data_IF_059359367752
#
_entry.id   IF_059359367752
#
_cell.length_a   1.000
_cell.length_b   1.000
_cell.length_c   1.000
_cell.angle_alpha   90.00
_cell.angle_beta   90.00
_cell.angle_gamma   90.00
#
_symmetry.space_group_name_H-M   'P 1'
#
loop_
_entity.id
_entity.type
_entity.pdbx_description
1 polymer ?
#
# COMPACT_ATOMS: atom_id res chain seq x y z
N UNK A 1 5.67 -65.72 12.59
CA UNK A 1 4.32 -65.84 11.55
C UNK A 1 4.24 -64.22 10.66
N UNK A 2 5.17 -64.20 9.67
CA UNK A 2 5.06 -63.20 8.65
C UNK A 2 3.94 -62.50 7.91
N UNK A 3 3.38 -61.73 8.18
CA UNK A 3 2.36 -61.40 6.89
C UNK A 3 2.93 -60.26 6.18
N UNK A 4 2.95 -60.74 5.10
CA UNK A 4 3.59 -59.85 3.66
C UNK A 4 2.42 -58.82 3.13
N UNK A 5 1.61 -58.09 3.80
CA UNK A 5 0.93 -57.09 2.34
C UNK A 5 1.12 -57.12 1.22
N UNK A 6 0.29 -57.40 0.18
CA UNK A 6 0.47 -57.68 -1.29
C UNK A 6 0.29 -55.99 -1.78
N UNK A 7 0.89 -55.49 -2.52
CA UNK A 7 0.73 -54.15 -2.95
C UNK A 7 -0.30 -54.76 -4.22
N UNK A 8 -1.10 -54.12 -4.41
CA UNK A 8 -2.29 -54.15 -5.90
C UNK A 8 -2.01 -53.46 -6.54
N UNK A 9 -1.76 -54.00 -8.16
CA UNK A 9 -1.02 -53.64 -9.08
C UNK A 9 -2.16 -52.80 -9.78
N UNK A 10 -1.60 -51.81 -10.78
CA UNK A 10 -2.28 -50.54 -10.96
C UNK A 10 -3.71 -50.38 -12.08
N UNK A 11 -4.76 -49.77 -11.81
CA UNK A 11 -5.94 -50.04 -12.44
C UNK A 11 -5.81 -49.54 -13.39
N UNK A 12 -5.86 -50.21 -14.96
CA UNK A 12 -5.87 -50.11 -16.51
C UNK A 12 -7.00 -48.99 -16.97
N UNK A 13 -6.36 -47.97 -17.26
CA UNK A 13 -7.40 -46.77 -17.84
C UNK A 13 -7.95 -46.96 -19.05
N UNK A 14 -9.16 -47.08 -20.00
CA UNK A 14 -9.60 -47.35 -20.96
C UNK A 14 -9.81 -46.18 -21.29
N UNK A 15 -9.08 -45.38 -22.09
CA UNK A 15 -9.14 -44.81 -23.70
C UNK A 15 -7.92 -44.43 -24.36
N UNK A 16 -7.51 -45.14 -25.09
CA UNK A 16 -6.45 -44.78 -26.44
C UNK A 16 -7.10 -43.63 -27.37
N UNK A 17 -6.97 -42.76 -27.51
CA UNK A 17 -7.27 -41.50 -28.48
C UNK A 17 -5.62 -40.77 -28.96
N UNK A 18 -4.55 -41.45 -29.63
CA UNK A 18 -3.84 -40.40 -29.96
C UNK A 18 -2.52 -39.79 -28.77
N UNK A 19 -1.85 -41.19 -28.97
CA UNK A 19 -0.30 -41.08 -28.53
C UNK A 19 0.47 -40.30 -29.44
N UNK A 20 0.74 -39.16 -29.71
CA UNK A 20 1.60 -38.72 -29.95
C UNK A 20 3.16 -38.27 -28.66
N UNK A 21 4.09 -38.75 -28.95
CA UNK A 21 5.36 -38.22 -28.21
C UNK A 21 4.91 -37.56 -27.09
N UNK A 22 4.68 -37.14 -25.99
CA UNK A 22 3.74 -36.15 -25.36
C UNK A 22 5.04 -35.88 -24.45
N UNK A 23 5.89 -35.38 -24.86
CA UNK A 23 7.28 -34.26 -23.93
C UNK A 23 7.09 -34.22 -22.37
N UNK A 24 7.86 -34.92 -21.99
CA UNK A 24 7.86 -34.74 -20.18
C UNK A 24 8.74 -34.06 -19.66
N UNK A 25 8.68 -33.14 -18.71
CA UNK A 25 9.34 -32.13 -18.19
C UNK A 25 9.60 -32.92 -16.73
N UNK A 26 10.74 -32.47 -16.29
CA UNK A 26 10.78 -33.20 -14.62
C UNK A 26 10.77 -31.98 -14.19
N UNK A 27 9.77 -31.33 -12.98
CA UNK A 27 9.71 -30.26 -12.16
C UNK A 27 9.85 -31.23 -10.92
N UNK A 28 10.50 -29.97 -10.27
CA UNK A 28 10.60 -30.16 -7.99
C UNK A 28 9.34 -28.69 -7.53
N UNK A 29 8.90 -29.49 -6.71
CA UNK A 29 7.79 -28.40 -6.21
C UNK A 29 8.45 -27.93 -4.95
N UNK A 30 8.26 -26.61 -4.71
CA UNK A 30 8.30 -26.32 -3.10
C UNK A 30 7.80 -25.33 -2.65
N UNK A 31 7.72 -24.99 -1.64
CA UNK A 31 6.61 -24.03 -1.30
C UNK A 31 7.34 -23.33 -0.12
N UNK A 32 7.29 -21.91 0.48
CA UNK A 32 7.54 -21.30 1.57
C UNK A 32 6.75 -21.52 2.76
N UNK A 33 5.70 -21.41 2.09
CA UNK A 33 3.82 -21.19 2.98
C UNK A 33 4.17 -22.90 4.20
N UNK A 34 4.33 -22.68 5.25
CA UNK A 34 4.41 -24.02 6.10
C UNK A 34 3.13 -24.28 5.81
N UNK A 35 2.43 -24.10 5.68
CA UNK A 35 0.29 -24.88 5.87
C UNK A 35 0.27 -25.49 4.90
N UNK A 36 1.08 -25.55 3.28
CA UNK A 36 1.11 -26.34 2.03
C UNK A 36 2.71 -27.16 1.80
N UNK A 37 3.27 -27.46 3.31
CA UNK A 37 4.74 -28.05 2.66
C UNK A 37 4.37 -29.60 2.30
N UNK A 38 5.20 -29.96 1.27
CA UNK A 38 4.93 -31.17 0.58
C UNK A 38 6.51 -31.61 0.47
N UNK A 39 6.53 -32.73 1.00
CA UNK A 39 8.35 -33.90 0.82
C UNK A 39 8.87 -33.81 -0.24
N UNK A 40 9.75 -33.18 -0.56
CA UNK A 40 10.89 -33.16 -1.80
C UNK A 40 10.69 -33.52 -2.18
N UNK A 41 9.97 -34.36 -3.75
CA UNK A 41 9.63 -35.31 -4.86
C UNK A 41 9.91 -34.23 -6.39
N UNK A 42 10.69 -35.31 -7.13
CA UNK A 42 10.61 -34.83 -8.82
C UNK A 42 9.12 -36.04 -9.23
N UNK A 43 8.55 -34.69 -10.24
CA UNK A 43 7.45 -35.17 -10.53
C UNK A 43 8.20 -35.11 -12.01
N UNK A 44 7.47 -36.28 -12.61
CA UNK A 44 7.64 -35.80 -14.47
C UNK A 44 5.63 -35.68 -14.69
N UNK A 45 6.09 -34.53 -15.61
CA UNK A 45 4.92 -34.04 -15.82
C UNK A 45 4.60 -33.41 -17.55
N UNK A 46 3.37 -33.56 -18.05
CA UNK A 46 3.39 -33.71 -19.47
C UNK A 46 4.08 -31.54 -19.66
N UNK A 47 4.09 -31.59 -21.36
CA UNK A 47 4.91 -30.16 -21.80
C UNK A 47 3.70 -29.32 -21.81
N UNK A 48 2.43 -29.98 -21.74
CA UNK A 48 1.68 -29.16 -22.48
C UNK A 48 1.04 -28.78 -21.07
N UNK A 49 1.23 -28.88 -20.03
CA UNK A 49 0.55 -28.85 -18.48
C UNK A 49 0.47 -27.77 -18.40
N UNK A 50 -0.69 -26.85 -17.89
CA UNK A 50 -0.69 -25.38 -17.39
C UNK A 50 -1.10 -25.38 -15.83
N UNK A 51 -1.46 -23.94 -15.34
CA UNK A 51 -1.59 -23.82 -14.06
C UNK A 51 -2.38 -24.56 -13.40
N UNK A 52 -3.54 -24.76 -14.43
CA UNK A 52 -4.44 -25.71 -13.50
C UNK A 52 -4.38 -26.75 -12.67
N UNK A 53 -3.41 -27.89 -14.13
CA UNK A 53 -3.21 -29.09 -13.71
C UNK A 53 -1.98 -29.13 -12.99
N UNK A 54 -1.47 -28.50 -13.08
CA UNK A 54 -0.20 -28.28 -11.64
C UNK A 54 -0.70 -28.07 -9.88
N UNK A 55 -1.97 -26.99 -9.87
CA UNK A 55 -2.86 -26.69 -9.24
C UNK A 55 -3.46 -28.27 -8.61
N UNK A 56 -4.03 -28.76 -9.39
CA UNK A 56 -4.71 -30.10 -9.81
C UNK A 56 -3.70 -31.13 -8.57
N UNK A 57 -2.53 -31.13 -9.45
CA UNK A 57 -1.35 -32.07 -8.57
C UNK A 57 -1.27 -32.07 -7.30
N UNK A 58 -0.93 -30.84 -6.94
CA UNK A 58 -0.65 -30.01 -5.81
C UNK A 58 -1.83 -30.76 -4.64
N UNK A 59 -3.30 -30.23 -5.23
CA UNK A 59 -4.25 -30.33 -4.26
C UNK A 59 -4.66 -31.93 -4.18
N UNK A 60 -4.09 -33.13 -4.70
CA UNK A 60 -3.81 -34.46 -4.66
C UNK A 60 -3.13 -35.00 -3.89
N UNK A 61 -1.71 -34.46 -3.71
CA UNK A 61 -0.89 -34.79 -2.84
C UNK A 61 -0.94 -34.22 -1.43
N UNK A 62 -1.90 -32.63 -1.38
CA UNK A 62 -1.94 -32.36 0.23
C UNK A 62 -3.63 -32.92 0.68
N UNK A 63 -3.79 -33.69 -0.02
CA UNK A 63 -5.22 -34.58 0.25
C UNK A 63 -6.34 -33.47 0.94
N UNK A 64 -6.39 -32.22 -0.08
CA UNK A 64 -6.73 -31.22 0.25
C UNK A 64 -8.71 -32.02 0.20
N UNK A 65 -9.55 -31.29 1.08
CA UNK A 65 -11.09 -31.79 0.67
C UNK A 65 -11.31 -30.80 -0.40
N UNK A 66 -11.55 -29.38 -0.15
CA UNK A 66 -11.56 -28.57 -1.10
C UNK A 66 -10.54 -27.84 -2.12
N UNK A 67 -10.66 -27.75 -3.33
CA UNK A 67 -9.39 -27.77 -4.51
C UNK A 67 -9.06 -26.21 -4.25
N UNK A 68 -7.78 -26.13 -3.33
CA UNK A 68 -7.41 -24.52 -3.41
C UNK A 68 -6.16 -24.37 -4.83
N UNK A 69 -6.95 -22.99 -5.54
CA UNK A 69 -5.70 -22.79 -6.45
C UNK A 69 -4.48 -22.38 -6.24
N UNK A 70 -3.67 -23.16 -7.26
CA UNK A 70 -2.12 -22.41 -6.88
C UNK A 70 -1.85 -21.74 -7.82
N UNK A 71 -0.86 -20.63 -7.35
CA UNK A 71 0.00 -19.89 -8.48
C UNK A 71 1.35 -20.38 -9.01
N UNK A 72 2.34 -20.40 -9.55
CA UNK A 72 3.31 -21.59 -9.74
C UNK A 72 4.55 -20.09 -10.09
N UNK A 73 5.34 -20.15 -9.80
CA UNK A 73 7.12 -19.27 -10.02
C UNK A 73 8.41 -20.09 -10.26
N UNK A 74 8.49 -20.02 -11.47
CA UNK A 74 9.56 -20.13 -12.22
C UNK A 74 10.81 -19.72 -12.10
N UNK A 75 12.00 -19.62 -11.89
CA UNK A 75 12.84 -18.32 -11.78
C UNK A 75 12.31 -17.18 -11.69
N UNK A 76 11.50 -16.76 -10.49
CA UNK A 76 10.94 -16.01 -10.18
C UNK A 76 10.03 -15.34 -11.18
N UNK A 77 9.45 -15.96 -12.24
CA UNK A 77 8.61 -15.44 -13.42
C UNK A 77 7.23 -16.39 -13.10
N UNK A 78 6.15 -16.03 -12.80
CA UNK A 78 4.97 -16.26 -12.78
C UNK A 78 4.36 -17.48 -13.96
N UNK A 79 4.39 -18.77 -14.28
CA UNK A 79 4.05 -19.47 -15.23
C UNK A 79 2.39 -19.09 -15.42
N UNK A 80 2.18 -18.77 -16.76
CA UNK A 80 1.06 -18.24 -17.06
C UNK A 80 0.58 -18.74 -18.41
N UNK A 81 1.57 -19.65 -19.35
CA UNK A 81 1.19 -20.21 -20.50
C UNK A 81 1.69 -22.09 -20.13
N UNK A 82 2.35 -22.90 -20.79
CA UNK A 82 2.53 -24.19 -20.79
C UNK A 82 4.06 -24.29 -20.15
N UNK A 83 4.39 -25.21 -19.47
CA UNK A 83 5.60 -25.59 -18.94
C UNK A 83 6.27 -25.65 -20.39
N UNK A 84 6.23 -26.46 -21.18
CA UNK A 84 6.81 -26.25 -22.41
C UNK A 84 6.87 -24.93 -23.45
N UNK A 85 5.69 -24.26 -23.86
CA UNK A 85 6.05 -22.68 -23.67
C UNK A 85 7.08 -21.77 -22.99
N UNK A 86 7.04 -22.40 -21.69
CA UNK A 86 7.63 -21.19 -20.95
C UNK A 86 9.18 -21.61 -21.03
N UNK A 87 10.03 -23.24 -21.33
CA UNK A 87 10.81 -23.79 -21.71
C UNK A 87 11.11 -23.49 -23.29
N UNK A 88 10.47 -23.16 -23.76
CA UNK A 88 10.51 -22.42 -25.41
C UNK A 88 11.27 -21.46 -25.33
N UNK A 89 10.28 -19.94 -24.47
CA UNK A 89 10.78 -18.67 -24.53
C UNK A 89 11.81 -18.37 -23.17
N UNK A 90 12.38 -19.34 -22.79
CA UNK A 90 13.60 -19.36 -21.86
C UNK A 90 14.60 -19.60 -22.22
N UNK A 91 14.50 -20.60 -23.26
CA UNK A 91 15.52 -21.28 -23.85
C UNK A 91 16.06 -22.92 -23.08
N UNK A 92 15.38 -23.02 -22.04
CA UNK A 92 15.51 -24.13 -20.89
C UNK A 92 14.98 -25.37 -21.49
N UNK A 93 16.55 -25.94 -21.79
CA UNK A 93 16.16 -27.68 -22.47
C UNK A 93 15.54 -28.44 -21.21
N UNK A 94 14.14 -29.32 -21.81
CA UNK A 94 13.29 -29.98 -21.12
C UNK A 94 13.69 -31.14 -20.50
N UNK A 95 15.20 -31.59 -20.58
CA UNK A 95 15.86 -32.46 -19.88
C UNK A 95 16.07 -31.91 -18.56
N UNK A 96 16.59 -30.75 -18.56
CA UNK A 96 16.38 -29.90 -17.00
C UNK A 96 15.59 -30.11 -15.82
N UNK A 97 15.55 -30.60 -14.94
CA UNK A 97 14.84 -30.52 -13.91
C UNK A 97 14.69 -29.01 -13.37
N UNK A 98 13.27 -28.91 -13.24
CA UNK A 98 12.51 -26.76 -13.58
C UNK A 98 12.07 -26.87 -11.58
N UNK A 99 13.09 -26.14 -11.08
CA UNK A 99 12.56 -26.23 -9.90
C UNK A 99 11.34 -24.71 -9.90
N UNK A 100 10.11 -25.39 -9.13
CA UNK A 100 9.10 -24.62 -8.93
C UNK A 100 8.25 -24.40 -8.15
N UNK A 101 8.49 -23.49 -7.17
CA UNK A 101 7.81 -22.76 -6.12
C UNK A 101 6.14 -22.33 -6.08
N UNK A 102 5.61 -22.96 -5.43
CA UNK A 102 3.84 -22.78 -5.56
C UNK A 102 3.55 -22.00 -4.56
N UNK A 103 2.59 -21.19 -4.40
CA UNK A 103 1.74 -20.14 -4.08
C UNK A 103 0.27 -20.30 -3.66
N UNK A 104 -0.14 -20.50 -2.74
CA UNK A 104 -2.06 -19.97 -2.90
C UNK A 104 -2.08 -19.02 -3.91
N UNK A 105 -2.90 -19.09 -4.97
CA UNK A 105 -3.33 -18.00 -5.86
C UNK A 105 -4.50 -16.77 -4.89
N UNK A 106 -4.27 -15.89 -5.16
CA UNK A 106 -4.84 -14.65 -5.05
C UNK A 106 -6.25 -14.40 -6.16
N UNK A 107 -7.38 -14.18 -5.44
CA UNK A 107 -8.45 -13.82 -6.81
C UNK A 107 -7.98 -12.55 -7.25
N UNK A 108 -8.66 -12.43 -7.96
CA UNK A 108 -8.15 -11.28 -9.38
C UNK A 108 -8.87 -9.48 -8.17
N UNK A 109 -8.96 -8.63 -8.01
CA UNK A 109 -9.00 -7.61 -7.52
C UNK A 109 -10.46 -7.20 -8.33
N UNK A 110 -11.53 -7.32 -7.57
CA UNK A 110 -12.72 -6.43 -8.20
C UNK A 110 -12.94 -4.98 -8.21
N UNK A 111 -13.43 -4.27 -9.20
CA UNK A 111 -14.14 -2.98 -9.20
C UNK A 111 -15.44 -2.54 -8.54
N UNK A 112 -15.02 -1.62 -7.09
CA UNK A 112 -15.70 -1.83 -6.41
C UNK A 112 -16.72 -0.72 -6.00
N UNK A 113 -15.52 0.61 -6.72
CA UNK A 113 -16.55 1.71 -6.92
C UNK A 113 -15.49 2.71 -7.69
N UNK A 114 -16.04 3.89 -8.20
CA UNK A 114 -15.64 5.06 -8.53
C UNK A 114 -16.23 6.04 -8.72
N UNK A 115 -15.32 7.06 -7.74
CA UNK A 115 -16.45 8.23 -7.20
C UNK A 115 -15.63 9.49 -7.72
N UNK A 116 -16.57 10.94 -8.54
CA UNK A 116 -16.12 11.59 -8.78
C UNK A 116 -15.10 12.62 -7.59
N UNK A 117 -14.22 13.24 -7.73
CA UNK A 117 -13.56 14.06 -7.15
C UNK A 117 -13.51 15.98 -7.83
N UNK A 118 -13.46 16.77 -7.08
CA UNK A 118 -13.41 17.98 -7.79
C UNK A 118 -12.09 18.31 -8.54
N UNK A 119 -11.19 17.83 -8.14
CA UNK A 119 -10.05 18.27 -8.80
C UNK A 119 -9.17 17.25 -8.63
N UNK A 120 -8.01 17.16 -9.20
CA UNK A 120 -6.68 15.92 -9.53
C UNK A 120 -6.63 15.54 -8.12
N UNK A 121 -6.69 14.05 -7.96
CA UNK A 121 -6.44 13.43 -6.23
C UNK A 121 -4.85 13.13 -6.11
N UNK A 122 -4.32 14.65 -5.31
CA UNK A 122 -2.72 14.34 -4.63
C UNK A 122 -2.51 13.26 -3.84
N UNK A 123 -2.99 12.84 -3.19
CA UNK A 123 -3.31 11.39 -1.88
C UNK A 123 -4.73 10.81 -1.55
N UNK A 124 -4.91 10.05 -1.20
CA UNK A 124 -5.32 8.96 -0.51
C UNK A 124 -5.18 8.10 0.56
N UNK A 125 -5.81 7.85 1.59
CA UNK A 125 -5.42 7.20 3.29
C UNK A 125 -6.39 6.51 3.56
N UNK A 126 -6.50 5.16 3.51
CA UNK A 126 -7.76 4.10 4.27
C UNK A 126 -7.22 3.59 5.02
N UNK A 127 -6.31 3.98 5.92
CA UNK A 127 -5.28 3.59 6.87
C UNK A 127 -6.62 3.32 8.26
N UNK A 128 -7.65 3.83 8.23
CA UNK A 128 -9.01 3.75 9.18
C UNK A 128 -9.64 2.67 8.30
N UNK A 129 -10.32 1.79 8.58
CA UNK A 129 -11.16 0.63 8.06
C UNK A 129 -12.45 1.73 8.05
N UNK A 130 -13.07 1.09 6.75
CA UNK A 130 -14.66 1.86 6.83
C UNK A 130 -14.42 3.15 5.86
N UNK A 131 -13.23 3.80 6.62
CA UNK A 131 -13.31 5.58 5.92
C UNK A 131 -12.13 6.01 4.57
N UNK A 132 -12.18 6.45 4.12
CA UNK A 132 -11.46 7.26 3.04
C UNK A 132 -11.37 8.34 3.00
N UNK A 133 -10.13 8.86 2.72
CA UNK A 133 -9.53 10.29 3.21
C UNK A 133 -9.04 10.14 1.91
N UNK A 134 -9.09 11.42 1.26
CA UNK A 134 -9.08 12.12 -0.39
C UNK A 134 -7.99 13.70 0.44
N UNK A 135 -7.00 14.01 -0.37
CA UNK A 135 -7.03 15.56 -0.76
C UNK A 135 -6.84 15.76 -2.66
N UNK A 136 -7.02 16.48 -2.64
CA UNK A 136 -6.73 17.53 -3.97
C UNK A 136 -6.06 18.51 -4.39
N UNK A 137 -5.83 18.57 -5.41
CA UNK A 137 -5.01 19.89 -5.89
C UNK A 137 -6.05 21.41 -5.87
N UNK A 138 -7.18 21.10 -6.03
CA UNK A 138 -8.29 22.53 -5.31
C UNK A 138 -8.13 22.65 -3.63
N UNK A 139 -7.04 22.49 -2.89
CA UNK A 139 -6.67 22.72 -1.41
C UNK A 139 -8.04 22.08 -1.31
N UNK A 140 -9.14 21.21 -1.50
CA UNK A 140 -9.94 20.02 -0.53
C UNK A 140 -9.56 18.99 0.05
N UNK A 141 -10.07 18.55 1.04
CA UNK A 141 -10.48 17.05 1.75
C UNK A 141 -11.60 16.50 1.59
N UNK A 142 -11.45 15.37 1.40
CA UNK A 142 -13.12 14.57 1.24
C UNK A 142 -12.65 13.67 1.87
N UNK A 143 -13.47 13.51 3.33
CA UNK A 143 -13.60 12.38 3.93
C UNK A 143 -15.01 11.59 3.76
N UNK A 144 -14.86 10.22 3.63
CA UNK A 144 -16.29 9.08 3.30
C UNK A 144 -15.71 8.35 4.26
N UNK A 145 -16.75 7.63 4.71
CA UNK A 145 -16.53 7.00 6.06
C UNK A 145 -17.86 5.67 5.88
N UNK A 146 -18.12 4.67 5.48
CA UNK A 146 -19.83 3.55 6.01
C UNK A 146 -20.38 4.02 7.13
N UNK A 147 -19.63 4.54 8.14
CA UNK A 147 -20.60 4.96 9.19
C UNK A 147 -21.06 6.75 8.96
N UNK A 148 -20.84 6.98 7.64
CA UNK A 148 -21.53 8.15 7.65
C UNK A 148 -23.12 8.17 6.98
N UNK A 149 -24.00 8.81 7.62
CA UNK A 149 -25.44 9.34 6.86
C UNK A 149 -25.10 9.44 5.47
N UNK A 150 -25.84 9.01 4.41
CA UNK A 150 -25.74 9.50 3.31
C UNK A 150 -26.42 10.94 2.73
N UNK A 151 -25.37 11.44 2.11
CA UNK A 151 -24.39 11.34 1.35
C UNK A 151 -23.43 11.29 2.29
N UNK A 152 -22.99 10.04 2.38
CA UNK A 152 -21.62 9.42 2.84
C UNK A 152 -20.07 10.26 2.90
N UNK A 153 -20.55 11.44 2.32
CA UNK A 153 -19.00 12.47 1.80
C UNK A 153 -18.71 13.89 2.95
N UNK A 154 -18.04 14.48 3.27
CA UNK A 154 -17.77 15.38 4.38
C UNK A 154 -16.86 15.95 3.15
N UNK A 155 -16.70 16.85 2.39
CA UNK A 155 -15.53 17.94 1.82
C UNK A 155 -15.50 19.36 2.48
N UNK A 156 -14.70 19.71 2.57
CA UNK A 156 -13.92 20.97 3.46
C UNK A 156 -12.73 21.27 2.59
N UNK A 157 -12.46 23.13 2.72
CA UNK A 157 -11.45 23.62 2.13
C UNK A 157 -10.43 23.15 3.22
N UNK A 158 -9.17 22.89 3.11
CA UNK A 158 -8.05 22.55 4.49
C UNK A 158 -6.65 23.19 4.00
N UNK A 159 -6.33 23.96 2.51
CA UNK A 159 -5.40 24.46 2.41
C UNK A 159 -6.21 25.90 1.27
N UNK A 160 -5.09 26.84 1.38
CA UNK A 160 -5.68 27.99 0.22
C UNK A 160 -5.12 27.57 -1.09
N UNK A 161 -3.95 26.54 -1.28
CA UNK A 161 -3.40 26.20 -2.17
C UNK A 161 -3.78 24.33 -2.39
N UNK A 162 -3.25 23.81 -3.01
CA UNK A 162 -3.00 22.65 -3.31
C UNK A 162 -2.78 21.67 -1.96
N UNK A 163 -3.83 21.19 -1.31
CA UNK A 163 -3.18 19.77 -0.56
C UNK A 163 -2.80 18.63 -1.06
N UNK A 164 -1.29 18.58 -0.56
CA UNK A 164 -0.39 17.27 -1.14
C UNK A 164 -0.45 16.28 -0.97
N UNK A 165 -0.72 15.96 0.53
CA UNK A 165 -0.88 14.73 1.20
C UNK A 165 -1.73 15.07 2.25
N UNK A 166 -2.26 13.95 2.71
CA UNK A 166 -3.30 13.71 3.53
C UNK A 166 -3.18 12.64 4.29
N UNK A 167 -3.33 12.19 6.14
CA UNK A 167 -3.39 11.08 6.58
C UNK A 167 -4.38 11.12 7.68
N UNK A 168 -4.46 9.99 8.25
CA UNK A 168 -5.82 9.85 9.14
C UNK A 168 -4.65 9.90 10.50
N UNK A 169 -4.73 10.39 12.11
CA UNK A 169 -4.32 10.37 12.97
C UNK A 169 -5.44 9.64 13.70
N UNK A 170 -4.52 8.98 15.37
CA UNK A 170 -4.92 8.38 16.18
C UNK A 170 -5.65 9.50 16.69
N UNK A 171 -6.90 9.61 18.03
CA UNK A 171 -6.51 10.55 18.52
C UNK A 171 -6.30 10.05 19.96
N UNK A 172 -5.73 11.50 20.48
CA UNK A 172 -4.83 10.88 21.76
C UNK A 172 -5.97 10.78 23.09
N UNK A 173 -6.96 10.80 23.40
CA UNK A 173 -8.11 10.55 23.85
C UNK A 173 -8.72 9.24 23.96
N UNK A 174 -8.41 8.52 22.58
CA UNK A 174 -9.18 7.11 22.50
C UNK A 174 -9.97 6.98 22.19
N UNK A 175 -11.05 8.27 22.24
CA UNK A 175 -12.36 8.26 22.25
C UNK A 175 -13.15 8.02 20.34
N UNK A 176 -13.92 7.24 20.48
CA UNK A 176 -14.07 6.93 19.38
C UNK A 176 -15.22 7.81 18.49
N UNK A 177 -15.71 8.51 19.39
CA UNK A 177 -16.28 9.79 18.62
C UNK A 177 -15.34 10.72 17.85
N UNK A 178 -14.33 10.90 18.22
CA UNK A 178 -13.40 11.88 17.89
C UNK A 178 -12.36 11.43 16.74
N UNK A 179 -12.34 12.22 16.08
CA UNK A 179 -11.09 11.65 15.17
C UNK A 179 -10.35 12.94 14.69
N UNK A 180 -9.29 12.37 14.29
CA UNK A 180 -7.85 13.62 13.53
C UNK A 180 -7.85 13.42 12.33
N UNK A 181 -7.27 14.10 11.37
CA UNK A 181 -7.25 14.10 10.05
C UNK A 181 -5.72 14.89 10.08
N UNK A 182 -4.51 14.75 9.44
CA UNK A 182 -3.49 15.90 9.36
C UNK A 182 -3.52 15.78 7.52
N UNK A 183 -3.22 16.83 7.27
CA UNK A 183 -2.59 17.23 5.70
C UNK A 183 -1.83 18.24 5.46
N UNK A 184 -0.90 17.98 4.83
CA UNK A 184 0.20 19.43 4.25
C UNK A 184 0.16 19.73 2.97
N UNK A 185 0.23 20.62 2.39
CA UNK A 185 -0.19 21.53 1.25
C UNK A 185 0.85 22.16 0.68
N UNK A 186 0.56 23.10 -0.72
CA UNK A 186 1.67 23.73 -1.17
C UNK A 186 1.65 25.40 -0.20
N UNK A 187 0.59 25.52 0.17
CA UNK A 187 0.65 26.90 1.48
C UNK A 187 2.27 26.86 2.23
N UNK A 188 2.96 25.48 2.48
CA UNK A 188 3.90 25.04 3.20
C UNK A 188 3.74 24.73 4.47
N UNK A 189 1.93 24.84 4.98
CA UNK A 189 1.60 24.44 6.21
C UNK A 189 1.42 23.15 6.45
N UNK A 190 1.47 22.41 7.50
CA UNK A 190 0.96 21.51 8.43
C UNK A 190 -0.38 21.51 9.15
N UNK A 191 -1.48 21.22 8.71
CA UNK A 191 -2.53 21.29 9.71
C UNK A 191 -3.10 20.06 10.44
N UNK A 192 -3.51 20.62 11.68
CA UNK A 192 -4.28 19.18 11.87
C UNK A 192 -5.82 19.38 12.28
N UNK A 193 -7.05 18.39 11.92
CA UNK A 193 -8.46 18.73 12.23
C UNK A 193 -9.04 17.97 12.95
N UNK A 194 -9.86 18.07 13.87
CA UNK A 194 -10.49 17.11 14.81
C UNK A 194 -12.25 17.10 14.02
N UNK A 195 -13.27 16.24 13.75
CA UNK A 195 -14.15 15.96 13.42
C UNK A 195 -14.67 14.69 14.49
N UNK A 196 -16.26 15.19 14.31
CA UNK A 196 -16.58 13.97 15.55
C UNK A 196 -17.40 13.25 14.63
N UNK A 197 -17.64 11.77 14.70
CA UNK A 197 -18.00 11.00 14.50
C UNK A 197 -19.67 10.96 14.07
N UNK A 198 -20.50 11.86 13.86
CA UNK A 198 -22.12 11.72 13.71
C UNK A 198 -22.45 10.67 13.89
N UNK A 199 -23.15 10.60 14.87
CA UNK A 199 -24.28 8.94 15.69
C UNK A 199 -24.86 8.59 14.52
N UNK A 200 -25.17 7.14 14.54
CA UNK A 200 -25.47 6.64 13.21
C UNK A 200 -27.63 7.01 13.27
N UNK A 201 -27.90 7.87 14.15
CA UNK A 201 -29.36 7.88 14.50
C UNK A 201 -29.50 9.01 13.86
N UNK A 202 -28.76 9.81 13.22
CA UNK A 202 -28.99 11.29 12.35
C UNK A 202 -29.83 11.36 10.93
N UNK A 203 -30.47 12.06 10.99
CA UNK A 203 -31.53 11.66 9.82
C UNK A 203 -30.80 12.73 8.32
N UNK A 204 -30.56 12.16 7.72
CA UNK A 204 -29.84 12.93 6.46
C UNK A 204 -30.66 14.66 6.28
N UNK A 205 -31.35 14.93 6.95
CA UNK A 205 -31.73 16.16 6.75
C UNK A 205 -30.31 17.42 7.78
N UNK A 206 -29.46 16.57 8.60
CA UNK A 206 -28.70 17.59 9.56
C UNK A 206 -27.25 16.89 8.64
N UNK A 207 -26.70 18.98 8.45
CA UNK A 207 -25.45 19.04 8.02
C UNK A 207 -24.32 18.22 8.82
N UNK A 208 -23.62 17.90 8.31
CA UNK A 208 -22.20 17.24 9.30
C UNK A 208 -21.70 18.13 9.52
N UNK A 209 -21.12 18.09 10.87
CA UNK A 209 -20.43 18.83 11.57
C UNK A 209 -19.13 18.50 10.19
N UNK A 210 -18.73 20.25 9.93
CA UNK A 210 -17.44 20.36 9.59
C UNK A 210 -16.15 20.33 10.57
N UNK A 211 -15.20 19.65 10.09
CA UNK A 211 -14.13 19.25 10.88
C UNK A 211 -13.29 20.54 11.02
N UNK A 212 -13.06 20.95 12.49
CA UNK A 212 -12.55 22.57 12.91
C UNK A 212 -10.58 22.01 12.95
N UNK A 213 -9.96 23.18 12.30
CA UNK A 213 -8.55 23.32 12.58
C UNK A 213 -8.46 22.97 13.98
N UNK A 214 -7.32 22.28 14.62
CA UNK A 214 -6.87 22.16 16.09
C UNK A 214 -5.93 22.70 16.00
N UNK A 215 -4.60 22.32 15.38
CA UNK A 215 -3.15 22.48 14.96
C UNK A 215 -2.76 22.69 13.85
N UNK A 216 -1.75 23.96 14.00
CA UNK A 216 -1.05 24.42 12.63
C UNK A 216 0.34 24.02 13.31
N UNK A 217 1.12 23.65 11.78
CA UNK A 217 2.18 22.73 12.39
C UNK A 217 3.30 23.49 11.79
N UNK A 218 4.39 24.69 11.74
CA UNK A 218 4.61 25.97 10.37
C UNK A 218 6.34 25.23 11.44
N UNK A 219 6.65 24.73 10.09
CA UNK A 219 8.56 24.30 10.30
C UNK A 219 8.90 24.80 9.08
N UNK A 220 8.11 24.28 7.31
CA UNK A 220 8.69 24.18 6.47
C UNK A 220 8.38 25.99 5.55
N UNK A 221 9.50 26.17 5.07
CA UNK A 221 9.77 26.99 4.33
C UNK A 221 9.57 27.03 2.94
N UNK A 222 9.29 25.58 2.28
CA UNK A 222 8.60 24.82 0.99
C UNK A 222 7.25 24.02 1.38
N UNK A 223 6.20 23.51 0.00
CA UNK A 223 5.97 22.67 0.00
C UNK A 223 5.95 21.15 1.06
N UNK A 224 4.68 21.00 1.55
CA UNK A 224 4.61 20.22 2.39
C UNK A 224 3.99 18.81 1.86
N UNK A 225 5.33 18.05 1.09
CA UNK A 225 4.78 16.87 0.59
C UNK A 225 4.19 15.31 1.02
N UNK A 226 4.52 15.56 2.42
CA UNK A 226 4.17 14.22 2.97
C UNK A 226 4.15 14.67 4.25
N UNK A 227 2.74 13.69 4.83
CA UNK A 227 1.67 13.65 6.19
C UNK A 227 1.77 12.40 6.55
N UNK A 228 2.74 11.61 7.78
CA UNK A 228 2.00 10.64 8.02
C UNK A 228 2.31 10.40 9.14
N UNK A 229 1.31 9.68 9.87
CA UNK A 229 0.87 9.67 11.67
C UNK A 229 1.53 7.92 11.65
N UNK A 230 2.09 7.99 12.93
CA UNK A 230 2.62 6.88 13.35
C UNK A 230 1.23 6.06 13.38
N UNK A 231 1.33 4.47 12.98
CA UNK A 231 0.25 3.95 12.70
C UNK A 231 0.15 2.88 14.42
N UNK A 232 -0.79 2.71 14.49
CA UNK A 232 -1.48 1.94 15.91
C UNK A 232 -1.12 0.73 15.86
N UNK A 233 0.01 0.08 16.85
CA UNK A 233 -0.02 -1.43 16.88
C UNK A 233 -1.58 -2.09 16.97
N UNK A 234 -1.36 -3.16 15.76
CA UNK A 234 -3.29 -4.27 15.91
C UNK A 234 -3.39 -4.74 17.09
N UNK A 235 -2.26 -4.62 18.08
CA UNK A 235 -2.69 -5.28 19.45
C UNK A 235 -2.93 -4.43 20.79
N UNK A 236 -2.93 -3.52 20.48
CA UNK A 236 -2.88 -2.78 22.13
C UNK A 236 -4.28 -2.13 22.46
N UNK A 237 -4.97 -2.61 23.09
CA UNK A 237 -6.25 -2.15 23.51
C UNK A 237 -6.14 -0.71 24.09
N UNK A 238 -4.80 -0.46 24.59
CA UNK A 238 -4.36 0.36 25.52
C UNK A 238 -3.98 1.84 24.87
N UNK A 239 -4.26 3.32 24.76
CA UNK A 239 -3.76 4.35 24.02
C UNK A 239 -2.77 5.07 24.50
N UNK A 240 -1.47 4.08 25.11
CA UNK A 240 -0.32 4.26 25.73
C UNK A 240 0.54 5.62 24.66
N UNK A 241 0.52 5.14 23.75
CA UNK A 241 1.54 6.08 22.51
C UNK A 241 1.20 7.66 22.09
N UNK A 242 1.66 8.75 22.97
CA UNK A 242 1.03 9.69 21.98
C UNK A 242 1.07 9.89 20.49
N UNK A 243 -0.15 10.44 20.00
CA UNK A 243 0.21 11.01 18.00
C UNK A 243 1.21 11.41 18.07
N UNK A 244 1.67 10.84 17.63
CA UNK A 244 3.04 11.26 16.37
C UNK A 244 2.95 11.44 15.12
N UNK A 245 3.35 12.50 14.64
CA UNK A 245 3.10 13.11 13.33
C UNK A 245 4.49 13.20 12.35
N UNK A 246 4.44 12.59 11.26
CA UNK A 246 5.66 13.24 10.49
C UNK A 246 5.22 14.04 9.14
N UNK A 247 5.76 15.36 9.12
CA UNK A 247 5.81 16.47 7.67
C UNK A 247 6.97 16.13 7.09
N UNK A 248 7.19 15.98 5.67
CA UNK A 248 8.30 16.55 5.22
C UNK A 248 8.27 17.21 3.92
N UNK A 249 9.18 18.22 3.59
CA UNK A 249 8.98 19.06 2.78
C UNK A 249 10.05 19.18 1.21
N UNK A 250 10.10 19.92 0.80
CA UNK A 250 10.59 20.35 -0.56
C UNK A 250 11.62 21.16 -0.30
N UNK A 251 11.63 21.61 1.14
CA UNK A 251 13.45 22.24 2.33
C UNK A 251 14.00 21.23 2.69
N UNK A 252 13.84 20.16 2.66
CA UNK A 252 14.89 19.35 3.00
C UNK A 252 14.43 18.47 3.95
N UNK A 253 13.92 18.93 4.70
CA UNK A 253 13.34 18.79 5.97
C UNK A 253 12.54 17.98 6.45
N UNK A 254 12.31 17.23 7.97
CA UNK A 254 11.49 16.39 8.21
C UNK A 254 11.01 16.76 9.80
N UNK A 255 9.84 17.37 10.11
CA UNK A 255 9.36 17.42 11.47
C UNK A 255 8.79 16.67 12.42
N UNK A 256 9.16 16.16 13.20
CA UNK A 256 8.56 15.36 14.55
C UNK A 256 7.68 16.13 15.08
N UNK A 257 6.38 15.72 15.08
CA UNK A 257 5.51 16.37 15.90
C UNK A 257 4.73 15.41 17.57
N UNK A 258 4.81 16.07 18.26
CA UNK A 258 3.79 15.95 19.57
C UNK A 258 2.30 16.28 19.08
N UNK A 259 1.26 15.38 18.84
CA UNK A 259 0.02 15.81 19.12
C UNK A 259 -0.74 16.16 20.46
N UNK A 260 -0.11 15.53 21.20
CA UNK A 260 -0.64 15.61 22.55
C UNK A 260 -1.12 16.74 23.15
N UNK A 261 -2.17 17.35 23.84
CA UNK A 261 -2.54 18.64 24.28
C UNK A 261 -1.53 19.21 25.42
N UNK A 262 -1.18 20.53 25.40
CA UNK A 262 -0.09 21.09 26.03
C UNK A 262 1.47 20.73 25.73
N UNK A 263 1.53 19.89 24.85
CA UNK A 263 3.37 19.49 24.47
C UNK A 263 3.27 20.21 23.26
N UNK A 264 4.67 21.32 23.68
CA UNK A 264 5.00 22.19 22.52
C UNK A 264 4.07 23.04 21.48
N UNK A 265 3.30 23.50 22.95
CA UNK A 265 2.34 25.08 22.20
C UNK A 265 3.16 26.01 22.03
N UNK A 266 3.02 26.47 21.03
CA UNK A 266 3.46 28.12 20.76
C UNK A 266 2.04 29.34 21.07
N UNK A 267 2.18 30.37 21.29
CA UNK A 267 1.10 31.50 21.27
C UNK A 267 -0.13 31.33 20.19
N UNK A 268 -1.24 31.23 20.49
CA UNK A 268 -2.67 30.97 19.79
C UNK A 268 -2.81 31.82 19.11
N UNK A 269 -2.48 31.57 17.62
CA UNK A 269 -3.68 32.92 16.66
C UNK A 269 -4.82 32.27 16.82
N UNK A 270 -5.72 33.90 16.79
CA UNK A 270 -6.89 34.22 16.61
C UNK A 270 -7.26 34.52 15.16
N UNK A 271 -7.72 33.74 14.50
CA UNK A 271 -7.69 33.89 12.93
C UNK A 271 -9.18 35.28 13.26
N UNK A 272 -8.58 36.42 12.68
CA UNK A 272 -9.09 37.83 12.29
C UNK A 272 -10.29 37.79 11.72
N UNK A 273 -11.13 37.69 12.27
CA UNK A 273 -12.52 37.85 11.33
C UNK A 273 -13.57 39.02 12.11
N UNK A 274 -13.11 40.05 11.34
CA UNK A 274 -13.81 41.19 11.33
C UNK A 274 -14.49 41.89 12.95
N UNK A 275 -13.81 42.88 13.20
CA UNK A 275 -14.63 43.80 13.82
C UNK A 275 -15.32 44.23 14.36
N UNK A 276 -16.76 43.44 14.99
CA UNK A 276 -17.92 44.36 14.82
C UNK A 276 -19.03 42.82 15.09
N UNK A 277 -18.91 42.42 16.56
CA UNK A 277 -20.09 42.42 17.23
C UNK A 277 -19.81 41.41 17.83
N UNK A 278 -19.98 42.00 19.46
CA UNK A 278 -20.08 41.20 20.75
C UNK A 278 -21.15 40.13 20.73
N UNK A 279 -21.19 38.98 20.52
CA UNK A 279 -21.63 37.75 21.11
C UNK A 279 -20.85 36.81 20.89
N UNK A 280 -20.91 35.58 22.02
CA UNK A 280 -20.14 34.86 22.64
C UNK A 280 -20.24 33.90 21.99
N UNK A 281 -19.64 33.87 20.53
CA UNK A 281 -18.67 32.24 20.00
C UNK A 281 -18.16 31.91 20.94
N UNK A 282 -18.31 30.58 20.79
CA UNK A 282 -16.73 29.59 20.90
C UNK A 282 -16.09 30.10 19.95
N UNK A 283 -14.79 30.92 19.93
CA UNK A 283 -13.74 30.94 19.49
C UNK A 283 -12.85 29.78 19.44
N UNK A 284 -12.78 29.09 18.41
CA UNK A 284 -11.87 28.00 18.64
C UNK A 284 -10.50 28.75 18.28
N UNK A 285 -10.06 28.49 19.07
CA UNK A 285 -8.36 28.81 19.04
C UNK A 285 -7.27 28.40 18.30
N UNK A 286 -6.92 28.48 17.49
CA UNK A 286 -6.13 27.22 16.60
C UNK A 286 -4.74 27.26 17.26
N UNK A 287 -3.91 26.11 17.48
CA UNK A 287 -2.83 26.07 18.30
C UNK A 287 -1.84 26.29 17.11
N UNK A 288 -1.09 27.49 17.27
CA UNK A 288 0.25 26.29 16.84
C UNK A 288 1.50 25.95 17.72
N UNK A 289 1.89 24.47 16.52
CA UNK A 289 2.73 23.50 17.78
C UNK A 289 3.70 23.82 17.10
N UNK A 290 5.15 23.64 17.66
CA UNK A 290 6.60 23.55 17.58
C UNK A 290 6.97 21.66 16.99
N UNK A 291 7.89 21.85 16.11
CA UNK A 291 8.19 19.99 16.24
C UNK A 291 9.40 20.29 17.35
N UNK A 292 8.81 18.72 17.93
CA UNK A 292 9.68 17.88 18.81
C UNK A 292 10.87 17.77 18.44
N UNK A 293 11.10 17.47 17.09
CA UNK A 293 12.64 17.34 16.30
C UNK A 293 12.40 17.40 15.16
N UNK A 294 13.67 18.30 14.61
CA UNK A 294 13.85 18.66 13.26
C UNK A 294 14.44 17.40 12.11
N UNK A 295 14.43 16.73 11.64
CA UNK A 295 15.89 15.79 11.06
C UNK A 295 16.63 16.85 10.21
N UNK A 296 18.09 16.91 9.72
CA UNK A 296 18.05 17.32 8.45
C UNK A 296 19.63 16.22 8.12
N UNK A 297 19.18 16.21 6.72
CA UNK A 297 20.37 15.27 6.02
C UNK A 297 19.90 15.57 4.06
N UNK A 298 18.54 15.21 4.28
CA UNK A 298 18.56 15.14 2.25
C UNK A 298 19.11 16.81 1.82
N UNK A 299 19.38 16.25 0.90
CA UNK A 299 20.01 17.70 0.00
C UNK A 299 19.23 18.05 -1.55
N UNK A 300 17.81 17.52 -1.07
CA UNK A 300 16.89 17.72 -2.16
C UNK A 300 15.60 17.73 -1.73
N UNK A 301 14.24 18.14 -2.45
CA UNK A 301 13.15 17.76 -2.49
C UNK A 301 13.16 16.37 -1.42
N UNK A 302 11.87 16.29 -0.44
CA UNK A 302 11.41 14.84 0.13
C UNK A 302 10.17 14.56 -0.55
N UNK A 303 10.29 13.27 -1.21
CA UNK A 303 8.72 12.80 -1.69
C UNK A 303 7.72 12.42 -0.78
N UNK A 304 8.21 11.48 0.06
CA UNK A 304 7.85 10.68 1.19
C UNK A 304 8.47 10.60 2.58
N UNK A 305 7.81 10.16 3.27
CA UNK A 305 8.95 10.41 4.92
C UNK A 305 7.83 9.05 5.58
N UNK A 306 8.18 8.16 6.28
CA UNK A 306 7.29 7.39 7.49
C UNK A 306 7.78 6.72 8.33
N UNK A 307 6.91 6.51 9.37
CA UNK A 307 7.23 5.81 10.30
C UNK A 307 7.54 4.17 10.06
N UNK A 308 8.52 3.54 11.17
CA UNK A 308 8.87 1.97 11.16
C UNK A 308 7.51 1.88 11.46
N UNK A 309 6.83 0.53 11.10
CA UNK A 309 5.56 -0.20 11.39
C UNK A 309 5.66 -0.87 13.10
N UNK A 310 7.48 -1.55 12.82
CA UNK A 310 7.58 -2.17 13.94
C UNK A 310 8.29 -1.48 15.65
N UNK A 311 8.87 -0.75 14.85
CA UNK A 311 9.83 0.48 15.98
C UNK A 311 9.47 1.89 15.94
N UNK A 312 9.19 1.97 17.03
CA UNK A 312 8.36 3.32 17.36
C UNK A 312 9.90 4.77 17.08
N UNK A 313 10.86 4.06 17.44
CA UNK A 313 12.06 5.28 17.48
C UNK A 313 12.34 5.76 16.38
N UNK A 314 11.83 4.62 15.27
CA UNK A 314 12.74 4.77 13.87
C UNK A 314 11.57 5.47 12.87
N UNK A 315 12.19 6.15 11.87
CA UNK A 315 11.32 6.59 10.79
C UNK A 315 12.45 6.19 9.48
N UNK A 316 11.63 6.77 7.76
CA UNK A 316 12.16 6.63 6.83
C UNK A 316 11.14 7.74 6.20
N UNK A 317 12.68 7.66 4.70
CA UNK A 317 12.32 9.17 4.34
C UNK A 317 12.98 8.38 2.42
N UNK A 318 12.31 9.31 1.51
CA UNK A 318 13.15 8.95 0.18
C UNK A 318 12.63 10.11 -0.76
N UNK A 319 13.69 10.62 -1.52
CA UNK A 319 13.66 12.07 -2.36
C UNK A 319 14.38 12.39 -3.19
N UNK A 320 14.31 13.27 -3.50
CA UNK A 320 14.67 13.99 -5.09
C UNK A 320 15.65 13.91 -4.94
N UNK A 321 16.64 13.56 -3.70
CA UNK A 321 18.18 13.87 -3.63
C UNK A 321 18.90 11.96 -3.96
N UNK A 322 17.85 11.14 -4.77
CA UNK A 322 17.86 10.02 -4.80
C UNK A 322 18.20 9.12 -3.96
N UNK A 323 18.06 9.45 -2.86
CA UNK A 323 18.45 8.69 -1.52
C UNK A 323 17.20 8.05 -0.81
N UNK A 324 17.42 7.12 0.00
CA UNK A 324 16.60 6.69 0.84
C UNK A 324 17.47 6.60 2.31
N UNK A 325 16.81 7.41 2.94
CA UNK A 325 17.02 7.59 4.73
C UNK A 325 16.56 6.79 5.81
N UNK A 326 17.42 6.29 6.65
CA UNK A 326 16.63 6.01 7.69
C UNK A 326 17.49 6.88 9.39
N UNK A 327 16.01 6.90 10.08
CA UNK A 327 16.58 8.25 11.09
C UNK A 327 16.21 7.13 12.57
N UNK A 328 17.22 7.48 13.20
CA UNK A 328 16.45 7.54 14.77
C UNK A 328 15.79 8.85 15.32
N UNK A 329 14.78 8.70 15.38
CA UNK A 329 13.88 9.33 16.70
C UNK A 329 14.35 10.20 17.87
N UNK A 330 14.91 9.17 18.13
CA UNK A 330 15.25 9.19 19.83
C UNK A 330 16.41 10.04 20.20
N UNK A 331 17.09 10.00 18.99
CA UNK A 331 18.27 10.98 19.06
C UNK A 331 18.31 12.33 17.94
N UNK A 332 17.56 12.11 16.86
CA UNK A 332 17.48 12.78 16.06
C UNK A 332 18.18 12.98 14.85
N UNK A 333 19.28 11.45 14.63
CA UNK A 333 19.97 11.57 13.86
C UNK A 333 19.70 10.83 12.52
N UNK A 334 20.30 10.71 11.13
CA UNK A 334 20.75 10.00 10.59
C UNK A 334 21.32 8.32 10.90
N UNK A 335 20.53 7.14 10.43
CA UNK A 335 21.25 6.17 11.01
C UNK A 335 22.51 5.50 9.91
N UNK A 336 21.05 5.75 8.50
CA UNK A 336 21.78 5.06 7.09
C UNK A 336 21.44 5.85 5.95
N UNK A 337 21.97 6.06 4.78
CA UNK A 337 21.88 6.05 3.63
C UNK A 337 21.71 5.40 2.44
N UNK A 338 21.03 5.08 1.72
CA UNK A 338 21.38 3.87 0.61
C UNK A 338 20.75 5.40 -0.54
N UNK A 339 21.56 5.23 -1.66
CA UNK A 339 21.43 5.95 -2.72
C UNK A 339 20.94 4.93 -4.11
N UNK A 340 20.03 5.46 -5.15
CA UNK A 340 19.80 4.88 -6.12
C UNK A 340 20.53 5.75 -7.23
N UNK A 341 20.14 5.61 -8.85
CA UNK A 341 20.83 6.50 -9.80
C UNK A 341 19.19 7.57 -10.37
N UNK A 342 18.41 7.63 -9.88
CA UNK A 342 17.14 8.17 -10.31
C UNK A 342 16.08 8.93 -8.92
N UNK A 343 15.78 9.64 -9.44
CA UNK A 343 14.37 10.24 -8.48
C UNK A 343 13.69 9.32 -7.84
N UNK A 344 13.43 9.03 -6.57
CA UNK A 344 12.31 8.65 -5.66
C UNK A 344 11.51 9.23 -5.54
N UNK A 345 9.75 9.28 -6.00
CA UNK A 345 9.08 9.60 -6.23
C UNK A 345 8.00 9.05 -4.95
N UNK A 346 7.92 8.12 -4.22
CA UNK A 346 7.58 7.46 -2.99
C UNK A 346 7.94 6.42 -2.06
N UNK A 347 7.40 6.35 -1.33
CA UNK A 347 7.95 5.40 -0.19
C UNK A 347 6.70 4.35 0.25
N UNK A 348 7.33 3.40 0.51
CA UNK A 348 6.27 2.10 1.85
C UNK A 348 7.43 1.27 2.16
N UNK A 349 6.68 1.03 3.59
CA UNK A 349 7.39 -0.02 4.45
C UNK A 349 6.51 -1.61 4.12
N UNK A 350 7.51 -2.39 3.73
CA UNK A 350 6.68 -3.68 3.99
C UNK A 350 6.40 -4.40 5.42
N UNK A 351 5.01 -5.35 5.71
CA UNK A 351 5.46 -5.58 6.86
C UNK A 351 6.58 -6.40 7.33
N UNK A 352 7.67 -6.67 6.65
CA UNK A 352 8.79 -7.40 7.02
C UNK A 352 9.59 -6.36 7.36
N UNK A 353 10.14 -6.48 8.67
CA UNK A 353 10.91 -5.27 9.28
C UNK A 353 12.28 -5.24 8.07
N UNK A 354 12.82 -3.73 8.26
CA UNK A 354 13.84 -3.64 7.67
C UNK A 354 13.65 -3.54 6.00
N UNK A 355 12.92 -3.91 4.89
CA UNK A 355 12.39 -3.56 3.82
C UNK A 355 11.44 -2.72 3.59
N UNK A 356 12.01 -1.82 2.64
CA UNK A 356 10.96 -0.87 1.96
C UNK A 356 10.71 -1.03 0.60
N UNK A 357 9.84 -0.36 -0.11
CA UNK A 357 9.64 0.17 -1.33
C UNK A 357 9.78 1.31 -1.73
N UNK A 358 10.20 1.75 -3.28
CA UNK A 358 10.37 2.92 -3.37
C UNK A 358 9.69 2.65 -5.29
N UNK A 359 9.34 3.55 -5.61
CA UNK A 359 8.55 4.10 -6.86
C UNK A 359 9.37 4.93 -7.28
N UNK A 360 10.19 4.84 -8.74
CA UNK A 360 10.98 5.41 -8.77
C UNK A 360 10.42 6.34 -10.43
N UNK A 361 11.53 7.39 -11.11
CA UNK A 361 10.84 8.00 -12.26
C UNK A 361 11.61 6.94 -13.33
N UNK A 362 12.15 6.11 -13.50
CA UNK A 362 12.84 5.30 -14.17
C UNK A 362 11.72 3.78 -14.36
N UNK A 363 10.96 3.78 -13.74
CA UNK A 363 9.49 3.29 -14.09
C UNK A 363 9.66 2.13 -13.68
N UNK A 364 10.80 1.84 -12.19
CA UNK A 364 11.30 0.84 -11.84
C UNK A 364 10.45 0.97 -9.93
N UNK A 365 10.42 -0.23 -9.59
CA UNK A 365 10.01 -0.17 -8.05
C UNK A 365 11.16 -0.77 -7.36
N UNK A 366 12.14 -0.09 -6.60
CA UNK A 366 13.20 -0.68 -5.99
C UNK A 366 13.05 -1.33 -4.45
N UNK A 367 13.23 -2.40 -3.84
CA UNK A 367 13.22 -3.28 -2.97
C UNK A 367 14.15 -3.15 -2.03
N UNK A 368 14.48 -2.13 -0.93
CA UNK A 368 15.75 -2.01 -0.02
C UNK A 368 15.88 -2.80 0.84
N UNK A 369 16.57 -3.83 1.52
CA UNK A 369 17.07 -4.47 2.61
C UNK A 369 17.95 -3.36 3.08
N UNK A 370 17.48 -2.45 4.43
CA UNK A 370 18.38 -1.59 5.81
C UNK A 370 19.34 -2.56 6.23
N UNK A 371 19.36 -3.64 6.22
CA UNK A 371 20.48 -4.44 6.91
C UNK A 371 21.65 -4.74 6.39
N UNK A 372 21.46 -4.75 5.11
CA UNK A 372 22.19 -5.15 4.20
C UNK A 372 23.69 -3.50 4.33
N UNK A 373 25.02 -4.34 4.01
CA UNK A 373 26.29 -3.69 3.91
C UNK A 373 25.95 -2.57 3.13
N UNK A 374 26.32 -1.09 3.10
CA UNK A 374 26.38 -0.19 2.11
C UNK A 374 26.57 -0.40 0.58
N UNK A 375 27.48 -1.82 0.25
CA UNK A 375 27.53 -2.05 -0.87
C UNK A 375 26.51 -2.77 -2.01
N UNK A 376 25.50 -3.11 -1.09
CA UNK A 376 24.60 -3.35 -1.57
C UNK A 376 23.36 -2.01 -1.84
N UNK A 377 23.10 -0.97 -2.43
CA UNK A 377 21.91 -0.48 -2.46
C UNK A 377 20.76 -0.82 -2.58
N UNK A 378 20.49 -1.91 -3.40
CA UNK A 378 18.98 -2.38 -4.03
C UNK A 378 18.97 -3.86 -4.08
N UNK A 379 17.97 -4.10 -3.50
CA UNK A 379 17.96 -5.87 -3.13
C UNK A 379 17.63 -6.37 -3.84
N UNK A 380 16.42 -5.80 -4.71
CA UNK A 380 15.85 -6.53 -5.87
C UNK A 380 14.53 -5.01 -6.63
N UNK A 381 14.71 -5.37 -7.54
CA UNK A 381 13.77 -4.38 -8.45
C UNK A 381 12.63 -5.14 -9.35
N UNK A 382 11.44 -4.27 -9.07
CA UNK A 382 9.85 -4.81 -9.53
C UNK A 382 10.32 -4.19 -11.10
N UNK A 383 10.06 -4.75 -12.28
CA UNK A 383 9.87 -4.50 -13.73
C UNK A 383 8.81 -4.38 -14.75
N UNK A 384 7.82 -3.37 -15.19
CA UNK A 384 6.90 -3.95 -15.99
C UNK A 384 6.00 -2.24 -16.28
N UNK A 385 6.10 -1.53 -15.46
CA UNK A 385 5.37 -0.05 -15.83
C UNK A 385 5.51 0.60 -16.96
N UNK A 386 5.30 1.48 -17.76
CA UNK A 386 6.05 2.34 -19.13
C UNK A 386 5.96 3.63 -18.82
N UNK A 387 5.33 4.10 -17.98
CA UNK A 387 5.89 5.46 -17.04
C UNK A 387 6.43 5.28 -15.48
N UNK A 388 6.83 6.46 -15.12
CA UNK A 388 6.95 7.06 -13.62
C UNK A 388 6.33 6.03 -12.80
N UNK A 389 6.71 5.83 -11.67
CA UNK A 389 5.84 5.24 -10.73
C UNK A 389 5.84 6.38 -9.48
N UNK A 390 4.50 6.98 -9.32
CA UNK A 390 4.18 7.72 -9.02
C UNK A 390 4.31 7.68 -7.11
N UNK A 391 3.44 6.65 -6.59
CA UNK A 391 2.88 5.63 -5.46
C UNK A 391 3.60 4.34 -5.60
N UNK A 392 3.45 3.69 -4.35
CA UNK A 392 3.99 2.54 -3.40
C UNK A 392 3.20 2.34 -2.47
N UNK A 393 2.10 1.21 -2.58
CA UNK A 393 1.85 0.84 -0.85
C UNK A 393 1.63 -0.37 -0.15
N UNK A 394 2.21 -0.72 0.31
CA UNK A 394 2.47 -2.21 0.76
C UNK A 394 1.77 -2.79 1.50
N UNK A 395 1.26 -4.13 1.25
CA UNK A 395 0.06 -4.77 1.73
C UNK A 395 0.53 -4.64 3.36
N UNK A 396 -0.66 -4.27 3.94
CA UNK A 396 -0.64 -4.17 6.05
C UNK A 396 -0.23 -5.34 7.16
N UNK A 397 -0.31 -6.85 5.91
CA UNK A 397 -0.18 -8.17 6.66
C UNK A 397 0.90 -8.84 6.28
N UNK A 398 0.91 -9.16 4.56
CA UNK A 398 2.13 -9.02 3.94
C UNK A 398 3.24 -9.10 4.01
N UNK A 399 4.06 -9.87 3.66
CA UNK A 399 5.59 -9.04 3.90
C UNK A 399 6.13 -9.24 1.94
N UNK A 400 5.23 -9.85 1.57
CA UNK A 400 5.56 -9.86 0.09
C UNK A 400 4.83 -9.28 -1.03
N UNK A 401 3.49 -8.64 -0.71
CA UNK A 401 2.58 -8.10 -1.37
C UNK A 401 2.86 -6.30 -1.36
N UNK A 402 2.56 -5.54 -2.40
CA UNK A 402 2.76 -4.57 -2.32
C UNK A 402 1.70 -4.09 -4.13
N UNK A 403 1.23 -2.61 -4.00
CA UNK A 403 0.39 -2.36 -5.17
C UNK A 403 1.64 -0.73 -5.40
N UNK A 404 1.36 -0.63 -6.80
CA UNK A 404 1.88 0.38 -7.59
C UNK A 404 1.26 1.18 -7.87
N UNK A 405 0.63 2.29 -8.42
CA UNK A 405 0.47 3.31 -9.07
C UNK A 405 1.25 4.40 -10.03
N UNK A 406 0.91 4.06 -11.78
CA UNK A 406 1.81 4.81 -12.50
C UNK A 406 1.17 6.17 -13.37
N UNK A 407 2.10 6.61 -14.02
CA UNK A 407 1.53 7.86 -14.86
C UNK A 407 1.03 7.03 -16.06
N UNK A 408 1.64 5.40 -16.43
CA UNK A 408 1.04 5.19 -17.17
C UNK A 408 -0.79 4.61 -16.98
N UNK A 409 -1.73 4.82 -16.19
CA UNK A 409 -2.47 4.63 -15.91
C UNK A 409 -3.07 3.36 -15.58
N UNK A 410 -1.68 2.72 -14.94
CA UNK A 410 -2.63 1.24 -14.32
C UNK A 410 -1.70 0.95 -12.88
N UNK A 411 -2.92 0.90 -12.31
CA UNK A 411 -2.03 -0.06 -10.72
C UNK A 411 -2.22 -1.26 -10.99
N UNK A 412 -1.00 -1.92 -10.44
CA UNK A 412 -0.25 -3.07 -10.22
C UNK A 412 0.10 -3.69 -9.04
N UNK A 413 -0.18 -4.76 -9.11
CA UNK A 413 -0.09 -5.65 -7.55
C UNK A 413 1.08 -6.76 -7.81
N UNK A 414 2.42 -6.70 -6.79
CA UNK A 414 3.06 -7.34 -7.55
C UNK A 414 3.25 -8.32 -5.88
N UNK A 415 3.70 -9.15 -6.29
CA UNK A 415 4.19 -10.23 -5.02
C UNK A 415 6.06 -9.56 -5.34
N UNK A 416 7.24 -9.67 -4.08
CA UNK A 416 8.27 -9.33 -4.09
C UNK A 416 9.45 -10.69 -4.44
N UNK A 417 8.60 -12.05 -4.63
CA UNK A 417 9.27 -13.27 -5.43
C UNK A 417 9.04 -13.06 -6.79
N UNK A 418 8.29 -12.48 -7.15
CA UNK A 418 8.20 -12.02 -8.75
C UNK A 418 8.66 -11.14 -9.01
N UNK A 419 9.97 -11.20 -9.15
CA UNK A 419 10.68 -9.89 -10.14
C UNK A 419 9.81 -9.45 -11.63
N UNK A 420 10.07 -10.15 -12.09
CA UNK A 420 10.21 -9.72 -13.95
C UNK A 420 8.23 -9.61 -14.06
N UNK A 421 7.59 -9.99 -13.13
CA UNK A 421 6.01 -9.80 -14.07
C UNK A 421 4.95 -9.60 -12.54
N UNK A 422 3.86 -8.58 -12.53
CA UNK A 422 3.46 -8.09 -11.49
C UNK A 422 2.21 -9.56 -11.80
N UNK A 423 1.70 -9.34 -10.37
CA UNK A 423 0.35 -10.38 -10.51
C UNK A 423 -0.67 -9.68 -11.32
N UNK A 424 -1.50 -8.41 -11.18
CA UNK A 424 -2.24 -8.35 -11.57
C UNK A 424 -2.23 -6.92 -12.24
N UNK A 425 -2.47 -5.96 -13.56
CA UNK A 425 -2.83 -5.15 -13.82
C UNK A 425 -3.70 -4.38 -14.20
N UNK A 426 -4.21 -3.49 -12.99
CA UNK A 426 -5.27 -2.98 -13.03
C UNK A 426 -6.13 -1.88 -13.69
N UNK A 427 -5.93 -1.43 -15.02
CA UNK A 427 -6.66 -0.03 -15.77
C UNK A 427 -7.53 0.86 -14.81
N UNK A 428 -7.19 1.61 -14.63
CA UNK A 428 -8.33 2.77 -14.58
C UNK A 428 -9.89 2.62 -15.50
N UNK A 429 -10.96 2.29 -15.12
CA UNK A 429 -11.87 2.11 -15.62
C UNK A 429 -12.26 3.62 -16.21
N UNK A 430 -12.37 3.42 -18.22
CA UNK A 430 -12.55 4.46 -18.48
C UNK A 430 -13.83 5.22 -18.60
N UNK A 431 -14.06 6.63 -18.26
CA UNK A 431 -15.05 7.53 -18.30
C UNK A 431 -16.17 7.34 -19.96
N UNK A 432 -17.52 7.26 -19.33
CA UNK A 432 -18.36 7.51 -20.50
C UNK A 432 -18.05 8.60 -21.60
N UNK A 433 -17.76 8.51 -22.89
CA UNK A 433 -17.35 9.85 -23.58
C UNK A 433 -15.66 10.13 -23.81
N UNK A 434 -15.42 9.32 -23.44
CA UNK A 434 -13.74 9.98 -23.85
C UNK A 434 -12.95 8.80 -24.02
N UNK A 435 -13.69 7.65 -25.40
CA UNK A 435 -12.95 6.59 -25.76
C UNK A 435 -12.23 6.89 -26.80
N UNK A 436 -11.72 8.27 -27.24
CA UNK A 436 -10.91 8.81 -28.44
C UNK A 436 -9.57 9.35 -27.36
N UNK A 437 -9.37 9.08 -25.82
CA UNK A 437 -8.90 9.99 -25.08
C UNK A 437 -7.33 8.80 -25.77
N UNK A 438 -6.06 9.69 -25.95
CA UNK A 438 -4.95 8.39 -26.83
C UNK A 438 -3.70 8.59 -25.24
N UNK A 439 -4.10 9.63 -24.66
CA UNK A 439 -3.31 9.48 -22.76
C UNK A 439 -3.90 9.05 -21.99
N UNK A 440 -3.26 8.31 -21.21
CA UNK A 440 -3.77 7.42 -20.02
C UNK A 440 -3.74 8.77 -19.03
N UNK A 441 -4.88 8.60 -18.32
CA UNK A 441 -4.56 9.28 -16.78
C UNK A 441 -3.60 8.96 -16.04
N UNK A 442 -3.07 9.57 -15.33
CA UNK A 442 -2.19 9.60 -14.63
C UNK A 442 -2.69 9.52 -13.10
N UNK A 443 -2.09 7.71 -12.23
CA UNK A 443 -2.35 7.68 -10.96
C UNK A 443 -1.51 8.55 -10.56
N UNK A 444 -1.53 9.65 -9.38
CA UNK A 444 -0.78 10.19 -8.60
C UNK A 444 -0.89 8.99 -7.37
N UNK A 445 -1.64 8.91 -6.81
CA UNK A 445 -1.75 8.42 -5.35
C UNK A 445 -2.32 7.25 -5.13
N UNK A 446 -1.83 6.00 -4.63
CA UNK A 446 -2.57 4.64 -4.10
C UNK A 446 -2.18 4.73 -2.45
N UNK A 447 -3.41 3.73 -1.86
CA UNK A 447 -3.48 3.36 -0.89
C UNK A 447 -3.84 2.13 -0.75
N UNK A 448 -3.43 0.78 0.47
CA UNK A 448 -3.95 -0.37 0.74
C UNK A 448 -4.18 -0.87 2.30
N UNK A 449 -5.58 -0.88 2.09
CA UNK A 449 -6.07 -1.39 3.74
C UNK A 449 -5.71 -3.09 4.01
N UNK A 450 -5.78 -3.94 2.99
CA UNK A 450 -5.56 -5.11 2.88
C UNK A 450 -6.75 -5.87 1.73
N UNK A 451 -8.07 -5.38 2.46
CA UNK A 451 -9.51 -5.62 1.70
C UNK A 451 -9.58 -4.13 0.57
N UNK A 452 -9.07 -3.36 0.52
CA UNK A 452 -9.41 -2.32 -0.35
C UNK A 452 -8.10 -2.04 -0.73
N UNK A 453 -8.07 -1.74 -2.06
CA UNK A 453 -7.13 -0.83 -2.91
C UNK A 453 -7.22 0.29 -3.50
N UNK A 454 -7.13 1.25 -3.27
CA UNK A 454 -7.47 3.08 -4.21
C UNK A 454 -6.51 3.43 -4.58
N UNK A 455 -6.95 3.91 -5.36
CA UNK A 455 -5.91 4.83 -6.21
C UNK A 455 -7.10 6.38 -6.99
N UNK A 456 -5.83 7.54 -6.89
CA UNK A 456 -6.34 8.96 -7.40
C UNK A 456 -5.74 9.45 -8.06
N UNK A 457 -5.79 10.46 -8.66
CA UNK A 457 -4.74 11.15 -9.77
C UNK A 457 -5.72 11.94 -10.58
N UNK A 458 -4.75 12.06 -12.05
CA UNK A 458 -5.53 13.17 -12.98
C UNK A 458 -6.70 13.36 -13.45
N UNK A 459 -7.41 11.83 -13.45
CA UNK A 459 -9.05 11.60 -13.61
C UNK A 459 -9.65 12.66 -13.14
N UNK A 460 -9.31 13.57 -11.65
CA UNK A 460 -10.37 14.01 -10.81
C UNK A 460 -11.15 13.02 -10.42
N UNK A 461 -10.79 11.63 -10.24
CA UNK A 461 -11.88 10.83 -9.37
C UNK A 461 -11.00 9.61 -8.63
N UNK A 462 -12.05 9.34 -7.70
CA UNK A 462 -11.26 8.03 -6.88
C UNK A 462 -11.53 6.71 -7.01
N UNK A 463 -10.54 5.88 -7.29
CA UNK A 463 -11.37 4.35 -7.88
C UNK A 463 -10.79 3.42 -6.50
N UNK A 464 -11.65 2.29 -6.24
CA UNK A 464 -11.82 1.24 -4.95
C UNK A 464 -11.76 0.30 -5.85
N UNK A 465 -11.16 -1.11 -5.65
CA UNK A 465 -11.18 -2.44 -5.68
C UNK A 465 -10.59 -2.92 -4.51
N UNK A 466 -12.07 -3.73 -4.49
CA UNK A 466 -12.17 -5.25 -3.27
C UNK A 466 -10.94 -6.41 -3.69
N UNK A 467 -9.73 -6.25 -3.30
CA UNK A 467 -8.92 -7.38 -3.13
C UNK A 467 -9.38 -8.58 -2.24
N UNK A 468 -10.03 -9.67 -2.19
CA UNK A 468 -10.45 -10.63 -1.68
C UNK A 468 -9.30 -11.30 -1.28
N UNK A 469 -8.59 -11.33 -0.14
CA UNK A 469 -7.64 -11.95 0.73
C UNK A 469 -8.28 -13.54 0.30
N UNK A 470 -7.14 -14.33 0.14
CA UNK A 470 -7.22 -15.90 0.86
C UNK A 470 -7.83 -16.03 2.21
N UNK A 471 -8.58 -15.90 2.50
CA UNK A 471 -9.20 -16.22 3.83
C UNK A 471 -9.80 -17.61 3.83
N UNK A 472 -8.42 -18.29 4.06
CA UNK A 472 -9.29 -19.51 4.80
C UNK A 472 -10.35 -19.87 5.41
N UNK A 473 -11.46 -20.06 5.24
CA UNK A 473 -12.82 -20.08 5.80
C UNK A 473 -12.54 -20.54 7.38
N UNK A 474 -12.37 -19.85 8.40
CA UNK A 474 -12.17 -20.08 9.77
C UNK A 474 -13.83 -20.95 9.55
N UNK A 475 -13.82 -22.35 10.18
CA UNK A 475 -14.64 -22.97 10.45
C UNK A 475 -15.52 -22.70 10.90
N UNK A 476 -17.05 -22.44 11.07
CA UNK A 476 -18.21 -22.30 11.67
C UNK A 476 -17.78 -22.59 12.68
N UNK A 477 -17.60 -22.59 13.89
CA UNK A 477 -18.15 -23.13 15.50
C UNK A 477 -19.24 -23.60 15.42
N UNK A 478 -20.01 -24.76 14.93
CA UNK A 478 -21.52 -25.05 15.83
C UNK A 478 -21.44 -25.03 16.87
#
# INVERSE_FOLDING_TARGET
>A
MSMTADLGQPIASTSAAGAGDEKQIAIRLSTKDAAYTIPPAKFLVPASWRRFHLSELINKVLENESPIPFDFLIDQTLLRSSLGAYCAATGTSEEVVLDVEFLPSTLPPQLESTQPSEDWVSDVSVAVRGALLTASYAGTLSLQASDLPPPSSLTFTGHDLSALSACHVPHPSGSEDKRLIASGGMDRIGRVWEYTVPPLSLTSETPLPTPQTLYTLSLHQAPVSSVRSRPLPLSSTTPTSSPHLLTAGWDGLIGLWDLTPGVNEGDAELEDGDRKKKRRKQTTTIVNKSPVTVLRGHAGKISRAAFDRSDASKAYSAGWDHSVRSWDLSIGAETSSKTSDKVLLSLSQLAAPNLLATGSTDRLICLWDLRTDATQNISLTLSGHTAPVSSVAAHPTSSLLLASGSYDGTVRIWDARSAKQALFTLPLPKKEGEENKKEPERILAIDWDGERLVAGGEGSRVVTWRVSGSEASEPKAE
#
